data_IF_413671135360
#
_entry.id   IF_413671135360
#
_cell.length_a   1.000
_cell.length_b   1.000
_cell.length_c   1.000
_cell.angle_alpha   90.00
_cell.angle_beta   90.00
_cell.angle_gamma   90.00
#
_symmetry.space_group_name_H-M   'P 1'
#
loop_
_entity.id
_entity.type
_entity.pdbx_description
1 polymer ?
#
# COMPACT_ATOMS: atom_id res chain seq x y z
N UNK A 1 3.03 -6.84 3.43
CA UNK A 1 2.24 -5.34 3.91
C UNK A 1 1.31 -5.24 4.19
N UNK A 2 1.13 -4.71 5.07
CA UNK A 2 -0.34 -5.02 5.96
C UNK A 2 -0.53 -4.26 7.23
N UNK A 3 -1.48 -3.36 7.68
CA UNK A 3 -1.65 -2.58 8.59
C UNK A 3 -1.18 -3.01 10.44
N UNK A 4 -1.26 -4.42 10.31
CA UNK A 4 -0.39 -5.28 11.62
C UNK A 4 1.10 -5.18 11.93
N UNK A 5 1.64 -5.04 10.83
CA UNK A 5 3.26 -5.07 10.69
C UNK A 5 3.77 -3.84 10.28
N UNK A 6 2.89 -2.43 9.33
CA UNK A 6 3.60 -1.45 9.00
C UNK A 6 4.01 -0.40 9.83
N UNK A 7 4.79 0.03 9.96
CA UNK A 7 5.03 1.48 10.70
C UNK A 7 4.36 2.52 10.27
N UNK A 8 3.12 2.89 11.13
CA UNK A 8 2.69 3.67 10.73
C UNK A 8 3.15 5.62 10.69
N UNK A 9 3.05 6.48 9.88
CA UNK A 9 3.35 7.95 10.35
C UNK A 9 2.77 8.34 11.82
N UNK A 10 2.98 9.46 12.08
CA UNK A 10 2.82 10.36 12.99
C UNK A 10 1.22 11.13 13.00
N UNK A 11 0.55 11.22 11.70
CA UNK A 11 -0.98 11.44 11.75
C UNK A 11 -1.40 10.88 11.64
N UNK A 12 -1.32 9.18 11.69
CA UNK A 12 -1.72 7.80 11.79
C UNK A 12 -2.00 6.94 10.22
N UNK A 13 -1.67 7.41 9.15
CA UNK A 13 -1.68 7.67 7.87
C UNK A 13 -0.46 6.69 7.48
N UNK A 14 -0.58 5.94 6.78
CA UNK A 14 0.73 4.97 6.38
C UNK A 14 1.10 5.10 4.75
N UNK A 15 2.64 5.25 4.49
CA UNK A 15 3.15 5.20 3.37
C UNK A 15 3.47 3.94 2.83
N UNK A 16 3.22 3.31 2.03
CA UNK A 16 3.93 1.88 1.50
C UNK A 16 4.64 2.27 0.37
N UNK A 17 5.93 1.85 0.09
CA UNK A 17 7.16 1.92 -0.95
C UNK A 17 7.39 0.45 -1.80
N UNK A 18 7.75 0.67 -2.71
CA UNK A 18 7.78 -0.26 -3.85
C UNK A 18 8.75 -0.16 -4.42
N UNK A 19 9.67 -0.87 -3.86
CA UNK A 19 11.24 -1.14 -4.55
C UNK A 19 12.29 -0.03 -3.88
N UNK A 20 11.74 0.45 -2.96
CA UNK A 20 12.71 2.04 -2.56
C UNK A 20 13.89 1.25 -1.51
N UNK A 21 14.03 0.21 -1.95
CA UNK A 21 15.52 -0.44 -0.96
C UNK A 21 14.93 -0.83 0.62
N UNK A 22 15.91 -1.71 0.91
CA UNK A 22 15.72 -2.37 2.50
C UNK A 22 15.52 -1.16 3.78
N UNK A 23 16.09 0.22 3.10
CA UNK A 23 16.73 0.81 4.29
C UNK A 23 15.27 1.85 4.95
N UNK A 24 14.22 1.76 3.50
CA UNK A 24 12.83 2.32 3.87
C UNK A 24 11.81 1.85 4.14
N UNK A 25 11.35 2.54 5.55
CA UNK A 25 9.78 1.96 6.19
C UNK A 25 8.76 1.38 5.04
N UNK A 26 8.54 0.53 5.49
CA UNK A 26 7.34 -0.05 4.95
C UNK A 26 7.49 -0.59 3.20
N UNK A 27 8.83 -0.78 3.36
CA UNK A 27 9.01 -1.43 1.60
C UNK A 27 8.65 -2.23 1.06
N UNK A 28 8.22 -2.84 -0.10
CA UNK A 28 7.61 -4.37 -0.57
C UNK A 28 8.44 -4.25 -2.25
N UNK A 29 9.40 -5.58 -1.79
CA UNK A 29 10.63 -5.30 -3.60
C UNK A 29 9.61 -5.45 -4.53
N UNK A 30 9.57 -5.31 -5.54
CA UNK A 30 9.21 -4.92 -7.08
C UNK A 30 9.56 -5.59 -8.38
N UNK A 31 11.12 -6.05 -7.93
CA UNK A 31 12.24 -6.08 -8.92
C UNK A 31 11.57 -7.81 -9.64
N UNK A 32 11.52 -7.52 -10.95
CA UNK A 32 11.04 -8.48 -11.78
C UNK A 32 11.54 -8.85 -13.26
N UNK A 33 12.00 -10.22 -14.27
CA UNK A 33 12.14 -9.53 -15.12
C UNK A 33 11.51 -8.65 -16.37
N UNK A 34 10.34 -8.71 -15.96
CA UNK A 34 9.55 -7.74 -16.84
C UNK A 34 9.43 -6.62 -16.84
N UNK A 35 9.97 -6.14 -15.82
CA UNK A 35 9.82 -4.28 -15.18
C UNK A 35 8.47 -4.27 -14.84
N UNK A 36 7.26 -4.84 -14.87
CA UNK A 36 6.02 -4.45 -14.69
C UNK A 36 5.86 -4.77 -13.05
N UNK A 37 4.83 -4.69 -12.33
CA UNK A 37 4.25 -4.97 -11.15
C UNK A 37 2.84 -4.46 -11.15
N UNK A 38 2.18 -5.75 -10.46
CA UNK A 38 0.72 -5.40 -9.90
C UNK A 38 0.57 -5.36 -8.71
N UNK A 39 -0.32 -4.62 -7.99
CA UNK A 39 -0.51 -4.52 -6.38
C UNK A 39 -1.80 -4.94 -6.42
N UNK A 40 -2.05 -5.49 -5.50
CA UNK A 40 -3.79 -5.37 -4.62
C UNK A 40 -3.49 -5.15 -3.46
N UNK A 41 -5.10 -4.41 -2.66
CA UNK A 41 -5.35 -3.75 -1.73
C UNK A 41 -6.84 -4.71 -0.80
N UNK A 42 -6.44 -5.49 0.36
CA UNK A 42 -7.67 -6.25 0.47
C UNK A 42 -7.70 -5.80 2.14
N UNK A 43 -9.08 -5.35 1.99
CA UNK A 43 -9.48 -5.16 3.62
C UNK A 43 -10.88 -6.28 4.05
N UNK A 44 -10.28 -6.88 4.70
CA UNK A 44 -10.96 -8.01 5.79
C UNK A 44 -12.26 -7.40 6.78
N UNK A 45 -13.19 -7.86 6.68
CA UNK A 45 -14.39 -7.26 6.82
C UNK A 45 -14.48 -5.78 6.99
N UNK A 46 -15.16 -5.53 5.76
CA UNK A 46 -14.71 -4.37 5.09
C UNK A 46 -16.18 -3.61 5.82
N UNK A 47 -16.24 -1.84 5.81
CA UNK A 47 -17.13 -1.40 6.61
C UNK A 47 -18.85 -0.91 5.53
N UNK A 48 -19.71 -0.88 5.70
CA UNK A 48 -20.83 -0.26 4.88
C UNK A 48 -19.76 0.69 3.84
N UNK A 49 -19.33 1.70 4.23
CA UNK A 49 -18.94 2.83 3.85
C UNK A 49 -18.28 2.28 2.36
N UNK A 50 -17.21 0.86 2.94
CA UNK A 50 -16.13 0.79 1.72
C UNK A 50 -17.13 -0.48 0.60
N UNK A 51 -18.04 -1.08 0.93
CA UNK A 51 -18.88 -2.24 0.62
C UNK A 51 -19.88 -1.98 -0.02
N UNK A 52 -20.21 -0.34 0.09
CA UNK A 52 -21.89 -0.29 -0.35
C UNK A 52 -21.60 1.30 -1.23
N UNK A 53 -21.19 2.15 -0.27
CA UNK A 53 -21.13 3.72 -0.69
C UNK A 53 -19.53 4.05 -2.27
N UNK A 54 -19.00 3.28 -2.28
CA UNK A 54 -18.30 3.12 -3.34
C UNK A 54 -16.81 4.28 -2.85
N UNK A 55 -16.67 4.16 -1.30
CA UNK A 55 -15.62 4.79 -1.42
C UNK A 55 -14.22 3.74 -1.39
N UNK A 56 -13.40 4.59 -2.36
CA UNK A 56 -12.01 4.22 -3.22
C UNK A 56 -10.95 3.79 -1.75
N UNK A 57 -11.02 2.64 -1.45
CA UNK A 57 -10.00 1.93 -0.73
C UNK A 57 -8.82 2.21 -1.09
N UNK A 58 -8.13 1.78 -2.57
CA UNK A 58 -6.63 1.41 -3.10
C UNK A 58 -6.48 3.13 -3.18
N UNK A 59 -5.22 3.29 -2.47
CA UNK A 59 -4.31 4.58 -2.89
C UNK A 59 -4.54 5.18 -4.60
N UNK A 60 -3.41 6.47 -4.91
CA UNK A 60 -3.27 6.98 -5.93
C UNK A 60 -1.22 6.41 -5.87
N UNK A 61 -0.79 5.73 -6.72
CA UNK A 61 0.09 5.65 -6.28
C UNK A 61 1.01 6.42 -7.19
N UNK A 62 2.13 6.93 -6.39
CA UNK A 62 2.85 8.13 -7.20
C UNK A 62 4.33 7.39 -7.74
N UNK A 63 5.16 7.67 -8.63
CA UNK A 63 6.24 7.69 -9.47
C UNK A 63 7.37 8.48 -8.35
N UNK A 64 7.88 7.58 -7.35
CA UNK A 64 9.03 8.18 -6.72
C UNK A 64 10.26 8.53 -8.15
N UNK A 65 10.98 9.90 -7.86
CA UNK A 65 12.00 10.24 -8.62
C UNK A 65 13.54 9.99 -8.17
#
# INVERSE_FOLDING_TARGET
MSSDIASPNTDGTYTVRFGCGTNAANNVPITNDTGVFNFVVRHYIPSERVRDEGYRLAPLILKVE
#
